data_IF_233583769353
#
_entry.id   IF_233583769353
#
_cell.length_a   1.000
_cell.length_b   1.000
_cell.length_c   1.000
_cell.angle_alpha   90.00
_cell.angle_beta   90.00
_cell.angle_gamma   90.00
#
_symmetry.space_group_name_H-M   'P 1'
#
loop_
_entity.id
_entity.type
_entity.pdbx_description
1 polymer ?
#
# COMPACT_ATOMS: atom_id res chain seq x y z
N UNK A 1 -0.05 6.71 -6.72
CA UNK A 1 0.47 6.54 -5.05
C UNK A 1 0.89 5.80 -4.02
N UNK A 2 -0.25 4.82 -3.99
CA UNK A 2 0.76 3.31 -3.35
C UNK A 2 1.87 3.15 -3.64
N UNK A 3 2.35 2.78 -4.84
CA UNK A 3 3.24 2.12 -5.50
C UNK A 3 4.49 3.03 -5.14
N UNK A 4 4.37 4.48 -4.85
CA UNK A 4 5.06 5.80 -4.96
C UNK A 4 5.49 5.53 -3.95
N UNK A 5 4.97 5.03 -2.48
CA UNK A 5 4.55 5.16 -1.56
C UNK A 5 5.92 3.92 -0.63
N UNK A 6 5.43 2.52 -1.66
CA UNK A 6 5.90 1.11 -1.59
C UNK A 6 7.83 1.81 -1.64
N UNK A 7 7.71 2.44 -3.21
CA UNK A 7 9.27 2.91 -3.74
C UNK A 7 10.24 3.40 -3.25
N UNK A 8 9.66 4.40 -1.89
CA UNK A 8 10.31 5.62 -1.43
C UNK A 8 10.81 5.14 0.15
N UNK A 9 9.87 4.46 0.64
CA UNK A 9 9.92 4.02 1.86
C UNK A 9 11.15 3.33 2.37
N UNK A 10 12.26 4.06 3.40
CA UNK A 10 13.15 3.67 4.11
C UNK A 10 12.77 2.21 4.49
N UNK A 11 13.60 0.89 4.29
CA UNK A 11 13.36 -0.15 4.76
C UNK A 11 14.49 -0.96 4.46
N UNK A 12 14.97 -1.94 5.02
CA UNK A 12 16.28 -2.68 5.10
C UNK A 12 15.66 -4.24 4.70
N UNK A 13 14.88 -4.41 4.85
CA UNK A 13 14.20 -5.73 3.95
C UNK A 13 12.57 -5.31 3.32
N UNK A 14 12.11 -6.30 2.21
CA UNK A 14 11.26 -6.13 1.54
C UNK A 14 9.77 -6.34 2.43
N UNK A 15 10.14 -6.94 3.47
CA UNK A 15 9.19 -7.59 4.30
C UNK A 15 8.71 -5.94 5.13
N UNK A 16 9.75 -5.34 6.02
CA UNK A 16 9.74 -3.60 6.75
C UNK A 16 9.53 -2.89 5.39
N UNK A 17 9.38 -3.35 4.54
CA UNK A 17 9.11 -2.03 3.49
C UNK A 17 7.39 -2.11 3.21
N UNK A 18 7.02 -3.60 3.02
CA UNK A 18 5.62 -3.75 3.43
C UNK A 18 4.94 -2.85 4.36
N UNK A 19 5.66 -3.33 5.25
CA UNK A 19 4.90 -2.78 6.66
C UNK A 19 5.10 -1.48 6.87
N UNK A 20 6.20 -0.53 6.67
CA UNK A 20 6.37 0.60 6.91
C UNK A 20 5.50 1.45 6.07
N UNK A 21 5.70 0.86 4.80
CA UNK A 21 4.54 1.56 3.67
C UNK A 21 2.70 1.66 4.15
N UNK A 22 2.35 0.04 4.51
CA UNK A 22 1.00 0.18 5.49
C UNK A 22 0.66 0.94 6.20
N UNK A 23 1.97 1.23 7.10
CA UNK A 23 1.58 1.88 8.64
C UNK A 23 1.58 3.49 8.23
N UNK A 24 2.11 3.94 6.92
CA UNK A 24 2.13 4.88 6.59
C UNK A 24 1.02 5.34 5.50
N UNK A 25 0.40 4.83 5.19
CA UNK A 25 -1.10 5.10 4.37
C UNK A 25 -1.91 4.65 5.32
N UNK A 26 -2.18 3.64 6.85
CA UNK A 26 -2.34 4.20 7.54
C UNK A 26 -2.94 5.65 8.12
N UNK A 27 -1.46 5.91 8.64
CA UNK A 27 -1.73 7.36 9.41
C UNK A 27 -2.22 8.70 8.45
N UNK A 28 -1.97 8.59 7.57
CA UNK A 28 -2.16 9.57 6.58
C UNK A 28 -3.25 9.42 5.34
N UNK A 29 -4.06 8.45 5.33
CA UNK A 29 -5.12 8.14 4.26
C UNK A 29 -6.56 7.94 5.35
N UNK A 30 -7.31 8.82 4.38
CA UNK A 30 -8.54 8.44 5.21
C UNK A 30 -9.41 7.41 5.11
N UNK A 31 -10.46 6.94 5.89
CA UNK A 31 -10.55 5.40 5.52
C UNK A 31 -11.68 5.23 4.06
N UNK A 32 -11.97 6.83 3.93
CA UNK A 32 -12.78 6.61 2.19
C UNK A 32 -11.39 6.41 1.12
N UNK A 33 -10.22 7.07 1.42
CA UNK A 33 -9.23 6.64 0.39
C UNK A 33 -9.29 5.56 0.57
N UNK A 34 -8.75 4.48 1.94
CA UNK A 34 -8.21 3.32 2.18
C UNK A 34 -9.62 2.45 1.45
N UNK A 35 -10.84 2.60 1.07
CA UNK A 35 -12.04 1.89 0.94
C UNK A 35 -11.82 1.98 -0.31
N UNK A 36 -11.66 3.00 -1.35
CA UNK A 36 -11.43 3.45 -2.60
C UNK A 36 -10.45 2.07 -3.10
N UNK A 37 -8.92 1.91 -2.31
CA UNK A 37 -7.95 1.94 -2.65
C UNK A 37 -8.27 0.24 -2.53
N UNK A 38 -8.47 -0.70 -1.56
CA UNK A 38 -9.30 -2.19 -1.63
C UNK A 38 -10.17 -2.36 -2.61
N UNK A 39 -11.17 -1.72 -3.14
CA UNK A 39 -12.21 -1.95 -4.26
C UNK A 39 -11.49 -2.09 -5.32
N UNK A 40 -10.77 -0.66 -5.69
CA UNK A 40 -9.46 -0.99 -7.02
C UNK A 40 -8.64 -1.80 -6.64
N UNK A 41 -8.01 -2.86 -5.80
CA UNK A 41 -7.23 -3.69 -5.66
C UNK A 41 -8.00 -5.04 -6.64
N UNK A 42 -9.47 -4.93 -5.66
CA UNK A 42 -10.20 -6.04 -5.76
C UNK A 42 -10.70 -6.53 -7.29
N UNK A 43 -10.89 -5.32 -8.45
CA UNK A 43 -10.72 -5.20 -9.27
C UNK A 43 -9.72 -5.89 -10.38
N UNK A 44 -8.67 -6.15 -10.01
CA UNK A 44 -7.73 -6.65 -11.11
C UNK A 44 -6.72 -5.94 -10.55
N UNK A 45 -6.43 -5.38 -10.06
CA UNK A 45 -5.25 -4.62 -9.49
C UNK A 45 -3.79 -4.15 -10.53
N UNK A 46 -3.74 -3.85 -11.46
CA UNK A 46 -2.94 -3.92 -12.60
C UNK A 46 -2.26 -2.81 -13.07
N UNK A 47 -2.54 -1.91 -11.86
CA UNK A 47 -1.59 -0.57 -11.77
C UNK A 47 -0.76 -0.87 -10.18
N UNK A 48 -1.10 -1.26 -9.50
CA UNK A 48 -0.34 -1.61 -8.14
C UNK A 48 0.53 -2.63 -8.81
N UNK A 49 1.73 -2.66 -7.66
CA UNK A 49 2.74 -3.55 -7.72
C UNK A 49 2.94 -4.93 -7.02
N UNK A 50 3.21 -5.66 -6.73
CA UNK A 50 2.66 -6.63 -5.81
C UNK A 50 3.18 -6.36 -4.14
N UNK A 51 4.20 -5.56 -4.17
CA UNK A 51 4.02 -5.34 -2.74
C UNK A 51 3.22 -4.18 -2.16
N UNK A 52 3.47 -3.00 -3.44
CA UNK A 52 1.79 -2.13 -2.88
C UNK A 52 0.52 -3.03 -2.50
N UNK A 53 0.34 -4.09 -3.56
CA UNK A 53 -1.04 -5.02 -3.48
C UNK A 53 -0.82 -5.21 -1.77
N UNK A 54 0.31 -5.91 -1.50
CA UNK A 54 0.20 -6.94 -0.03
C UNK A 54 0.17 -5.73 1.12
N UNK A 55 1.08 -4.35 0.67
CA UNK A 55 0.86 -2.99 1.72
C UNK A 55 -0.93 -2.52 1.96
N UNK A 56 -1.08 -2.70 1.25
CA UNK A 56 -2.66 -2.26 1.01
C UNK A 56 -4.05 -3.35 1.46
N UNK A 57 -3.08 -5.09 1.11
CA UNK A 57 -3.87 -5.52 1.94
C UNK A 57 -3.56 -5.58 3.63
N UNK A 58 -2.65 -4.72 4.52
CA UNK A 58 -2.50 -4.96 5.38
C UNK A 58 -3.10 -3.88 6.17
N UNK A 59 -3.82 -2.79 5.30
CA UNK A 59 -4.31 -1.83 5.96
C UNK A 59 -6.09 -1.65 5.80
#
# INVERSE_FOLDING_TARGET
MANQIVANVPALTPEARIENAAAHMKRFWTPVMTAKLKAHASHGAGELSPDAEKAVGLI
#
